data_IF_077032030126
#
_entry.id   IF_077032030126
#
_cell.length_a   1.000
_cell.length_b   1.000
_cell.length_c   1.000
_cell.angle_alpha   90.00
_cell.angle_beta   90.00
_cell.angle_gamma   90.00
#
_symmetry.space_group_name_H-M   'P 1'
#
loop_
_entity.id
_entity.type
_entity.pdbx_description
1 polymer ?
#
# COMPACT_ATOMS: atom_id res chain seq x y z
N UNK A 1 -2.39 -12.27 -7.29
CA UNK A 1 -2.79 -11.39 -8.32
C UNK A 1 -1.11 -11.81 -8.55
N UNK A 2 -1.13 -11.14 -10.17
CA UNK A 2 0.50 -11.91 -10.78
C UNK A 2 0.81 -10.57 -11.75
N UNK A 3 2.06 -10.93 -11.72
CA UNK A 3 2.84 -9.68 -12.66
C UNK A 3 2.27 -8.58 -13.47
N UNK A 4 1.48 -9.92 -14.24
CA UNK A 4 1.35 -9.56 -15.88
C UNK A 4 -0.27 -8.62 -15.59
N UNK A 5 -1.02 -9.30 -14.41
CA UNK A 5 -2.53 -8.19 -14.12
C UNK A 5 -2.10 -6.92 -13.04
N UNK A 6 -0.95 -7.18 -12.82
CA UNK A 6 -0.55 -5.22 -12.10
C UNK A 6 -0.31 -4.56 -13.43
N UNK A 7 0.44 -5.57 -14.03
CA UNK A 7 1.39 -4.56 -15.46
C UNK A 7 0.07 -3.78 -16.46
N UNK A 8 -0.89 -4.96 -16.60
CA UNK A 8 -2.28 -4.39 -16.90
C UNK A 8 -2.65 -3.29 -16.66
N UNK A 9 -3.03 -2.82 -14.98
CA UNK A 9 -3.45 -2.25 -14.55
C UNK A 9 -2.74 -0.59 -14.38
N UNK A 10 -1.04 -0.96 -14.46
CA UNK A 10 -0.17 0.36 -14.31
C UNK A 10 -0.71 0.91 -16.04
N UNK A 11 -0.55 0.04 -16.84
CA UNK A 11 -0.87 0.34 -18.34
C UNK A 11 -2.21 0.96 -18.28
N UNK A 12 -3.57 1.04 -17.92
CA UNK A 12 -3.99 1.60 -17.74
C UNK A 12 -4.15 3.28 -16.95
N UNK A 13 -3.39 2.94 -15.73
CA UNK A 13 -3.28 4.32 -15.07
C UNK A 13 -2.72 4.95 -16.23
N UNK A 14 -1.70 4.64 -16.74
CA UNK A 14 -0.67 5.44 -17.08
C UNK A 14 -1.19 6.29 -18.45
N UNK A 15 -2.27 5.36 -19.12
CA UNK A 15 -2.95 5.68 -20.19
C UNK A 15 -3.71 6.71 -20.22
N UNK A 16 -4.52 6.46 -18.99
CA UNK A 16 -5.39 7.64 -18.87
C UNK A 16 -5.17 8.86 -18.51
N UNK A 17 -4.04 8.78 -17.17
CA UNK A 17 -3.10 9.67 -16.93
C UNK A 17 -2.17 10.73 -17.91
N UNK A 18 -1.75 10.31 -18.72
CA UNK A 18 -1.13 10.83 -19.42
C UNK A 18 -1.08 10.69 -21.03
N UNK A 19 -2.16 9.66 -21.21
CA UNK A 19 -2.73 9.84 -22.71
C UNK A 19 -1.45 9.29 -23.91
N UNK A 20 -0.67 8.41 -23.51
CA UNK A 20 0.22 7.39 -23.74
C UNK A 20 0.06 6.19 -23.49
N UNK A 21 1.19 4.95 -24.59
CA UNK A 21 1.23 3.50 -23.89
C UNK A 21 2.49 3.84 -23.13
N UNK A 22 2.17 3.14 -21.56
CA UNK A 22 3.07 2.39 -20.76
C UNK A 22 4.26 1.78 -20.90
N UNK A 23 5.53 2.97 -20.91
CA UNK A 23 6.55 2.67 -21.55
C UNK A 23 7.63 1.66 -20.18
N UNK A 24 7.01 1.80 -18.68
CA UNK A 24 7.64 1.15 -17.69
C UNK A 24 7.61 0.03 -17.64
N UNK A 25 8.48 -0.94 -17.28
CA UNK A 25 8.13 -2.36 -16.33
C UNK A 25 7.40 -1.78 -15.05
N UNK A 26 7.57 -3.09 -14.22
CA UNK A 26 6.57 -2.91 -12.97
C UNK A 26 7.70 -2.13 -11.79
N UNK A 27 9.04 -2.57 -12.22
CA UNK A 27 10.40 -2.72 -11.51
C UNK A 27 10.56 -0.92 -11.48
N UNK A 28 10.62 -0.98 -13.08
CA UNK A 28 11.11 0.80 -13.35
C UNK A 28 10.33 1.57 -13.03
N UNK A 29 8.86 1.31 -13.03
CA UNK A 29 8.02 2.12 -12.27
C UNK A 29 8.01 2.50 -10.75
N UNK A 30 7.99 1.38 -10.13
CA UNK A 30 8.40 1.96 -8.68
C UNK A 30 9.97 2.43 -8.53
N UNK A 31 10.81 2.60 -8.98
CA UNK A 31 11.99 2.89 -8.84
C UNK A 31 11.53 4.10 -9.13
N UNK A 32 10.81 4.72 -10.25
CA UNK A 32 11.12 5.88 -10.45
C UNK A 32 10.11 7.26 -9.55
N UNK A 33 8.53 6.46 -9.51
CA UNK A 33 7.55 7.15 -8.77
C UNK A 33 7.14 6.76 -7.18
N UNK A 34 7.58 5.31 -6.86
CA UNK A 34 7.52 5.07 -5.86
C UNK A 34 8.39 4.59 -4.35
N UNK A 35 10.04 5.71 -5.22
CA UNK A 35 11.07 5.19 -4.47
C UNK A 35 10.81 5.87 -3.06
N UNK A 36 10.16 6.57 -2.58
CA UNK A 36 9.86 7.22 -1.02
C UNK A 36 8.72 6.77 -0.57
N UNK A 37 8.03 5.75 -1.50
CA UNK A 37 6.18 5.48 -0.83
C UNK A 37 6.88 4.25 0.08
N UNK A 38 6.46 4.22 1.19
CA UNK A 38 6.47 2.69 2.23
C UNK A 38 6.04 1.33 1.81
N UNK A 39 6.83 0.57 1.29
CA UNK A 39 6.28 -0.93 0.39
C UNK A 39 6.10 -2.02 1.48
N UNK A 40 5.41 -2.87 1.56
CA UNK A 40 5.58 -4.31 1.73
C UNK A 40 7.37 -4.61 1.77
N UNK A 41 7.61 -4.81 3.31
CA UNK A 41 8.87 -5.77 2.86
C UNK A 41 8.94 -6.88 2.65
N UNK A 42 9.89 -8.08 1.52
CA UNK A 42 9.70 -9.39 1.57
C UNK A 42 10.22 -10.08 3.49
N UNK A 43 9.83 -10.89 4.22
CA UNK A 43 10.32 -11.78 4.84
C UNK A 43 9.92 -12.96 4.83
N UNK A 44 10.73 -14.13 5.97
CA UNK A 44 10.31 -15.05 5.69
C UNK A 44 9.44 -15.69 7.12
N UNK A 45 8.56 -16.71 6.63
CA UNK A 45 7.70 -17.12 7.62
C UNK A 45 8.36 -18.51 8.59
N UNK A 46 7.96 -18.06 9.92
CA UNK A 46 10.03 -18.32 10.51
C UNK A 46 9.27 -20.24 11.35
N UNK A 47 8.08 -20.56 10.82
CA UNK A 47 7.31 -21.83 10.51
C UNK A 47 8.02 -22.88 8.93
N UNK A 48 7.93 -22.23 8.25
CA UNK A 48 8.13 -22.48 6.66
C UNK A 48 9.08 -22.34 6.05
N UNK A 49 9.33 -21.66 6.34
CA UNK A 49 10.96 -20.73 5.57
C UNK A 49 10.45 -20.36 4.12
N UNK A 50 9.40 -20.17 4.00
CA UNK A 50 8.66 -19.67 2.51
C UNK A 50 8.46 -17.98 2.94
N UNK A 51 8.90 -17.67 1.73
CA UNK A 51 8.61 -15.95 1.83
C UNK A 51 7.50 -15.14 1.70
N UNK A 52 7.37 -13.74 2.59
CA UNK A 52 6.29 -13.77 2.60
C UNK A 52 6.21 -12.33 2.77
N UNK A 53 5.39 -10.97 2.93
CA UNK A 53 5.33 -9.97 2.92
C UNK A 53 4.66 -9.12 4.35
N UNK A 54 5.55 -8.57 4.50
CA UNK A 54 5.13 -7.82 6.13
C UNK A 54 4.99 -6.12 5.48
N UNK A 55 3.85 -5.69 6.32
CA UNK A 55 3.80 -3.99 6.29
C UNK A 55 5.24 -3.24 7.09
N UNK A 56 5.54 -4.45 8.39
CA UNK A 56 6.59 -4.03 9.22
C UNK A 56 8.04 -4.67 9.43
N UNK A 57 9.28 -4.29 9.01
CA UNK A 57 10.17 -4.93 9.11
C UNK A 57 10.83 -4.86 11.10
N UNK A 58 9.67 -4.93 11.82
CA UNK A 58 9.83 -5.55 13.20
C UNK A 58 10.68 -6.40 13.96
N UNK A 59 12.01 -6.71 14.36
CA UNK A 59 12.71 -7.78 14.68
C UNK A 59 11.39 -8.88 15.62
N UNK A 60 10.65 -9.30 14.90
CA UNK A 60 10.12 -10.48 15.34
C UNK A 60 9.95 -11.83 14.22
N UNK A 61 9.13 -12.75 14.66
CA UNK A 61 8.89 -14.06 14.03
C UNK A 61 8.12 -13.98 13.38
N UNK A 62 8.13 -13.89 12.02
CA UNK A 62 6.97 -13.68 10.92
C UNK A 62 6.19 -14.90 11.23
N UNK A 63 5.26 -14.93 10.53
CA UNK A 63 3.95 -16.02 10.17
C UNK A 63 2.87 -15.60 9.25
N UNK A 64 2.74 -16.41 8.10
CA UNK A 64 1.93 -15.94 7.12
C UNK A 64 0.33 -15.78 8.23
N UNK A 65 -0.71 -15.57 7.49
CA UNK A 65 -2.03 -15.40 7.95
C UNK A 65 -2.71 -16.63 7.81
N UNK A 66 -2.39 -17.66 6.89
CA UNK A 66 -2.52 -18.77 7.01
C UNK A 66 -2.17 -19.93 7.88
N UNK A 67 -0.89 -19.91 7.73
CA UNK A 67 -0.05 -20.82 9.21
C UNK A 67 -0.57 -19.88 10.25
N UNK A 68 -0.94 -19.08 10.77
CA UNK A 68 -1.37 -18.74 12.19
C UNK A 68 -2.74 -19.11 12.54
N UNK A 69 -3.25 -19.00 11.82
CA UNK A 69 -4.68 -19.33 11.47
C UNK A 69 -4.71 -21.22 12.22
N UNK A 70 -4.08 -22.17 11.24
CA UNK A 70 -3.96 -23.24 11.42
C UNK A 70 -3.46 -23.36 12.87
N UNK A 71 -2.50 -22.32 13.25
CA UNK A 71 -1.86 -22.81 14.56
C UNK A 71 -2.85 -22.52 15.42
N UNK A 72 -3.41 -21.51 15.51
CA UNK A 72 -4.60 -20.70 16.29
C UNK A 72 -5.95 -22.56 16.38
N UNK A 73 -5.81 -22.76 15.74
CA UNK A 73 -7.38 -23.80 15.48
C UNK A 73 -6.65 -25.12 16.39
N UNK A 74 -5.29 -26.01 16.99
CA UNK A 74 -5.08 -26.59 17.35
C UNK A 74 -4.27 -26.00 18.73
N UNK A 75 -4.72 -24.96 18.95
CA UNK A 75 -4.28 -23.81 20.18
C UNK A 75 -2.74 -24.31 20.52
N UNK A 76 -1.72 -23.93 19.61
CA UNK A 76 -0.02 -24.06 19.37
C UNK A 76 0.23 -22.80 19.63
N UNK A 77 -0.29 -21.73 20.46
CA UNK A 77 0.42 -20.73 20.72
C UNK A 77 0.74 -20.85 21.93
N UNK A 78 -0.13 -21.86 22.62
CA UNK A 78 -0.40 -21.94 24.45
C UNK A 78 1.33 -22.84 24.70
N UNK A 79 2.02 -22.24 25.34
CA UNK A 79 2.88 -22.89 26.10
C UNK A 79 2.75 -23.52 27.24
N UNK A 80 3.57 -24.71 27.35
CA UNK A 80 3.45 -25.19 29.04
C UNK A 80 3.21 -24.57 30.29
N UNK A 81 2.91 -24.56 31.35
CA UNK A 81 3.30 -23.81 32.45
C UNK A 81 4.62 -24.21 33.27
N UNK A 82 5.64 -23.25 33.61
CA UNK A 82 6.83 -23.20 33.37
C UNK A 82 6.97 -22.16 34.68
N UNK A 83 7.88 -22.06 35.83
CA UNK A 83 8.32 -20.58 36.33
C UNK A 83 8.91 -19.96 35.83
N UNK A 84 8.78 -18.78 35.97
CA UNK A 84 9.28 -17.54 35.51
C UNK A 84 9.83 -16.57 36.23
N UNK A 85 10.88 -16.82 36.89
CA UNK A 85 11.64 -16.44 38.40
C UNK A 85 12.19 -15.16 38.31
N UNK A 86 12.52 -14.83 36.36
CA UNK A 86 13.44 -13.22 36.31
C UNK A 86 12.36 -12.88 34.92
N UNK A 87 12.85 -11.79 34.61
CA UNK A 87 12.48 -10.70 33.31
C UNK A 87 13.58 -11.65 32.06
N UNK A 88 14.47 -11.95 32.18
CA UNK A 88 14.92 -12.96 31.31
C UNK A 88 14.06 -14.04 30.88
N UNK A 89 13.91 -14.86 31.86
CA UNK A 89 13.10 -15.99 31.35
C UNK A 89 11.67 -15.79 31.35
N UNK A 90 10.94 -14.64 30.89
CA UNK A 90 9.64 -13.84 30.73
C UNK A 90 10.00 -13.39 29.52
N UNK A 91 10.60 -13.03 29.31
CA UNK A 91 11.23 -12.48 27.80
C UNK A 91 11.28 -13.44 26.63
N UNK A 92 12.28 -14.84 27.29
CA UNK A 92 12.44 -16.00 26.75
C UNK A 92 11.08 -16.70 26.18
N UNK A 93 10.17 -16.69 27.33
CA UNK A 93 8.64 -17.23 26.78
C UNK A 93 8.15 -16.54 25.56
N UNK A 94 8.25 -15.41 26.19
CA UNK A 94 8.01 -13.93 25.12
C UNK A 94 8.38 -14.31 23.73
N UNK A 95 9.44 -14.42 23.53
CA UNK A 95 10.53 -14.92 22.50
C UNK A 95 10.05 -16.51 21.68
N UNK A 96 9.32 -17.09 22.10
CA UNK A 96 8.83 -18.85 21.88
C UNK A 96 7.33 -18.55 21.00
N UNK A 97 6.90 -17.37 21.23
CA UNK A 97 5.39 -17.20 21.06
C UNK A 97 4.77 -15.28 20.32
N UNK A 98 5.94 -14.73 20.32
CA UNK A 98 6.14 -13.26 19.54
C UNK A 98 6.13 -13.64 17.61
N UNK A 99 5.09 -13.95 16.96
CA UNK A 99 4.90 -13.52 15.92
C UNK A 99 3.73 -12.43 15.25
N UNK A 100 4.57 -12.02 14.29
CA UNK A 100 3.63 -11.04 13.71
C UNK A 100 3.08 -11.56 12.38
N UNK A 101 2.05 -11.75 12.28
CA UNK A 101 1.19 -11.97 10.90
C UNK A 101 1.45 -11.27 9.77
N UNK A 102 1.80 -12.01 8.83
CA UNK A 102 2.23 -11.19 7.68
C UNK A 102 0.28 -11.67 6.43
N UNK A 103 0.86 -10.78 5.47
CA UNK A 103 -0.19 -10.78 4.12
C UNK A 103 -1.45 -11.33 4.78
N UNK A 104 -1.58 -9.80 5.71
CA UNK A 104 -3.42 -10.17 6.50
C UNK A 104 -4.14 -9.34 5.74
N UNK A 105 -5.43 -10.08 5.40
CA UNK A 105 -6.05 -10.25 4.68
C UNK A 105 -7.62 -10.15 5.11
N UNK A 106 -8.44 -9.76 4.68
CA UNK A 106 -10.07 -10.01 4.98
C UNK A 106 -10.82 -9.61 3.98
N UNK A 107 -11.79 -10.63 3.41
CA UNK A 107 -12.59 -10.59 2.14
C UNK A 107 -12.08 -9.95 1.13
N UNK A 108 -11.01 -10.36 0.55
CA UNK A 108 -10.09 -9.60 -0.34
C UNK A 108 -9.63 -10.53 -1.16
N UNK A 109 -9.70 -10.32 -2.70
CA UNK A 109 -9.49 -10.78 -4.02
C UNK A 109 -8.15 -10.50 -4.81
N UNK A 110 -7.16 -11.36 -4.93
CA UNK A 110 -6.41 -10.95 -6.26
C UNK A 110 -5.40 -9.95 -5.64
N UNK A 111 -4.89 -10.37 -4.47
CA UNK A 111 -3.62 -9.65 -3.73
C UNK A 111 -2.37 -10.38 -4.22
N UNK A 112 -1.29 -9.55 -4.07
CA UNK A 112 0.33 -9.77 -4.22
C UNK A 112 1.21 -9.13 -3.49
N UNK A 113 1.95 -9.43 -2.90
CA UNK A 113 3.30 -8.86 -2.49
C UNK A 113 2.60 -7.52 -1.37
N UNK A 114 1.64 -8.04 -0.40
CA UNK A 114 0.79 -6.79 0.10
C UNK A 114 0.31 -7.37 1.57
N UNK A 115 0.19 -6.36 2.69
CA UNK A 115 -0.69 -6.49 3.52
C UNK A 115 -1.32 -5.89 4.08
N UNK A 116 -2.37 -6.29 5.34
CA UNK A 116 -3.39 -5.06 5.42
C UNK A 116 -4.61 -4.69 4.49
N UNK A 117 -4.71 -5.94 3.35
CA UNK A 117 -5.64 -5.84 2.48
C UNK A 117 -7.12 -5.93 3.04
N UNK A 118 -7.92 -5.29 2.92
CA UNK A 118 -9.50 -5.07 3.82
C UNK A 118 -10.12 -5.18 2.30
N UNK A 119 -11.15 -6.08 2.53
CA UNK A 119 -12.11 -6.19 1.46
C UNK A 119 -11.94 -4.72 -0.09
N UNK A 120 -10.86 -5.54 -0.40
CA UNK A 120 -10.06 -4.62 -1.72
C UNK A 120 -10.14 -6.05 -2.65
N UNK A 121 -10.07 -5.79 -3.91
CA UNK A 121 -9.61 -6.41 -5.51
C UNK A 121 -7.95 -5.72 -5.96
N UNK A 122 -7.43 -6.27 -6.55
CA UNK A 122 -6.28 -6.29 -7.55
C UNK A 122 -5.04 -5.43 -6.68
N UNK A 123 -4.54 -6.07 -5.55
CA UNK A 123 -3.91 -4.84 -4.90
C UNK A 123 -2.15 -5.56 -5.30
N UNK A 124 -1.08 -4.72 -5.36
CA UNK A 124 0.09 -5.06 -5.77
C UNK A 124 1.21 -4.26 -4.78
N UNK A 125 2.13 -4.82 -3.86
CA UNK A 125 3.00 -4.07 -3.15
C UNK A 125 2.39 -2.72 -2.37
N UNK A 126 1.02 -3.82 -1.89
CA UNK A 126 0.81 -2.28 -0.60
C UNK A 126 0.71 -2.64 0.53
N UNK A 127 1.45 -2.01 1.40
CA UNK A 127 1.17 -1.90 2.91
C UNK A 127 -0.09 -1.73 3.35
N UNK A 128 -1.45 -1.12 3.04
CA UNK A 128 -2.47 -1.06 3.43
C UNK A 128 -3.49 -0.81 2.32
N UNK A 129 -4.75 -1.51 2.19
CA UNK A 129 -5.63 -1.12 1.64
C UNK A 129 -6.85 -1.68 2.15
N UNK A 130 -7.62 -0.60 2.44
CA UNK A 130 -9.41 -0.68 2.50
C UNK A 130 -10.09 -0.35 1.44
N UNK A 131 -11.16 -1.57 1.07
CA UNK A 131 -12.45 -0.92 0.81
C UNK A 131 -11.76 -0.64 -1.00
N UNK A 132 -10.54 -0.99 -1.33
CA UNK A 132 -9.99 0.18 -2.69
C UNK A 132 -9.94 -0.88 -4.02
N UNK A 133 -9.66 -0.44 -4.96
CA UNK A 133 -9.42 -1.36 -5.93
C UNK A 133 -8.51 -1.11 -7.18
N UNK A 134 -7.69 -2.20 -8.20
CA UNK A 134 -6.76 -1.26 -9.10
C UNK A 134 -5.50 -0.64 -8.24
N UNK A 135 -4.86 -1.51 -7.09
CA UNK A 135 -3.95 -0.51 -6.05
C UNK A 135 -2.43 -1.21 -6.51
N UNK A 136 -1.44 -0.27 -6.55
CA UNK A 136 -0.34 -0.39 -7.29
C UNK A 136 0.87 0.29 -6.40
N UNK A 137 1.82 -0.23 -5.59
CA UNK A 137 2.82 0.41 -5.12
C UNK A 137 2.21 1.29 -3.96
N UNK A 138 1.38 1.18 -2.91
CA UNK A 138 0.69 2.04 -2.10
C UNK A 138 1.11 2.25 -0.65
N UNK A 139 1.69 2.86 0.01
CA UNK A 139 1.44 3.03 1.55
C UNK A 139 -0.08 2.72 2.16
N UNK A 140 -0.73 3.36 1.81
CA UNK A 140 -2.42 3.41 2.22
C UNK A 140 -3.20 3.94 1.57
N UNK A 141 -4.32 2.87 1.16
CA UNK A 141 -5.55 3.56 -0.06
C UNK A 141 -6.52 2.83 0.26
N UNK A 142 -7.46 4.36 0.72
CA UNK A 142 -9.03 4.08 1.65
C UNK A 142 -9.88 4.42 0.34
N UNK A 143 -10.60 3.76 0.00
CA UNK A 143 -11.99 4.01 -0.83
C UNK A 143 -11.47 4.07 -2.03
N UNK A 144 -10.41 4.08 -2.50
CA UNK A 144 -9.92 4.39 -3.72
C UNK A 144 -9.90 3.13 -5.18
N UNK A 145 -9.75 4.05 -5.87
CA UNK A 145 -10.13 2.94 -7.72
C UNK A 145 -9.14 3.51 -8.24
N UNK A 146 -7.90 2.74 -9.52
CA UNK A 146 -7.01 2.83 -10.14
C UNK A 146 -5.98 3.69 -9.52
N UNK A 147 -5.01 3.31 -8.73
CA UNK A 147 -4.04 4.16 -7.77
C UNK A 147 -2.44 3.43 -7.98
N UNK A 148 -1.82 4.16 -8.21
CA UNK A 148 -0.39 3.93 -8.10
C UNK A 148 0.59 4.99 -8.07
N UNK A 149 1.71 4.53 -6.59
CA UNK A 149 2.64 4.97 -6.12
C UNK A 149 2.05 6.11 -5.00
N UNK A 150 1.16 5.56 -4.37
CA UNK A 150 0.43 6.54 -3.28
C UNK A 150 0.82 6.61 -1.90
N UNK A 151 1.34 7.45 -1.10
CA UNK A 151 1.36 7.51 -0.03
C UNK A 151 0.35 7.37 1.17
N UNK A 152 -0.80 8.62 1.03
CA UNK A 152 -1.82 8.87 1.63
C UNK A 152 -2.96 9.14 0.62
N UNK A 153 -4.64 8.97 0.77
CA UNK A 153 -5.37 8.91 0.39
C UNK A 153 -6.76 8.53 0.43
N UNK A 154 -7.89 9.00 0.40
CA UNK A 154 -9.26 8.89 0.13
C UNK A 154 -9.38 9.11 -1.35
N UNK A 155 -10.35 8.42 -2.09
CA UNK A 155 -11.09 8.08 -3.05
C UNK A 155 -9.88 9.32 -4.48
N UNK A 156 -9.22 8.27 -4.29
CA UNK A 156 -8.35 9.18 -5.64
C UNK A 156 -8.89 8.42 -6.68
N UNK A 157 -8.91 8.35 -8.33
CA UNK A 157 -8.53 7.91 -9.50
C UNK A 157 -7.78 7.77 -10.42
N UNK A 158 -7.11 7.05 -10.98
CA UNK A 158 -6.02 7.70 -12.23
C UNK A 158 -4.85 8.19 -11.49
N UNK A 159 -4.54 7.82 -10.28
CA UNK A 159 -3.51 9.28 -9.98
C UNK A 159 -1.93 8.15 -9.45
N UNK A 160 -0.87 8.86 -10.11
CA UNK A 160 0.40 8.39 -10.29
C UNK A 160 1.10 9.80 -9.14
N UNK A 161 1.74 9.03 -8.11
CA UNK A 161 2.06 9.74 -6.21
C UNK A 161 1.24 11.16 -6.24
N UNK A 162 0.77 10.84 -4.96
CA UNK A 162 -0.01 11.10 -4.36
C UNK A 162 0.30 11.18 -2.94
N UNK A 163 0.58 12.45 -2.20
CA UNK A 163 1.11 12.68 -0.61
C UNK A 163 -0.41 13.20 -0.36
N UNK A 164 -0.77 12.55 1.09
CA UNK A 164 -1.78 13.60 1.54
C UNK A 164 -3.12 14.51 1.45
N UNK A 165 -3.51 13.42 0.62
CA UNK A 165 -4.22 13.88 -0.76
C UNK A 165 -5.75 13.04 0.02
N UNK A 166 -6.81 13.93 -0.72
CA UNK A 166 -8.47 13.61 -0.37
C UNK A 166 -9.08 14.02 -2.05
N UNK A 167 -9.93 13.30 -2.13
CA UNK A 167 -10.86 13.17 -3.57
C UNK A 167 -10.36 13.62 -4.55
N UNK A 168 -8.89 13.13 -5.18
CA UNK A 168 -8.25 13.16 -6.38
C UNK A 168 -8.93 12.43 -7.33
N UNK A 169 -8.98 13.04 -8.67
CA UNK A 169 -9.10 12.45 -9.96
C UNK A 169 -8.59 12.88 -11.04
N UNK A 170 -8.16 11.80 -11.59
CA UNK A 170 -6.95 11.99 -13.45
C UNK A 170 -5.89 13.15 -12.96
N UNK A 171 -5.18 12.93 -11.50
CA UNK A 171 -3.85 13.98 -11.48
C UNK A 171 -3.06 13.50 -11.62
N UNK A 172 -1.96 13.84 -11.82
CA UNK A 172 -0.24 13.87 -11.76
C UNK A 172 0.82 14.32 -10.60
N UNK A 173 1.56 14.14 -10.20
CA UNK A 173 2.11 14.70 -8.78
C UNK A 173 1.67 15.63 -8.01
N UNK A 174 1.04 15.46 -7.14
CA UNK A 174 0.04 16.18 -6.15
C UNK A 174 0.26 15.99 -4.99
N UNK A 175 0.95 17.28 -3.88
CA UNK A 175 1.85 17.08 -3.11
C UNK A 175 0.34 18.10 -2.07
N UNK A 176 -0.15 17.45 -0.58
CA UNK A 176 -0.68 18.61 0.10
C UNK A 176 -1.71 18.79 -0.17
N UNK A 177 -2.80 17.81 -1.10
CA UNK A 177 -3.53 19.24 -1.54
C UNK A 177 -4.90 18.56 -1.61
N UNK A 178 -6.36 18.99 -1.66
CA UNK A 178 -7.69 18.63 -1.46
C UNK A 178 -8.33 18.98 -2.75
N UNK A 179 -9.39 17.80 -2.87
CA UNK A 179 -10.36 18.37 -4.42
C UNK A 179 -9.32 18.50 -5.49
N UNK A 180 -8.59 18.25 -5.67
CA UNK A 180 -7.89 18.48 -7.33
C UNK A 180 -8.77 17.38 -8.55
N UNK A 181 -8.41 18.35 -9.47
CA UNK A 181 -9.41 17.22 -10.85
C UNK A 181 -8.49 17.35 -11.88
N UNK A 182 -8.48 16.49 -12.61
CA UNK A 182 -7.49 16.83 -13.99
C UNK A 182 -5.93 18.06 -13.97
N UNK A 183 -5.39 17.58 -12.93
CA UNK A 183 -4.36 18.80 -12.52
C UNK A 183 -2.94 18.47 -12.49
N UNK A 184 -2.17 18.97 -12.55
CA UNK A 184 -0.27 17.92 -12.84
C UNK A 184 0.27 19.17 -12.04
N UNK A 185 1.56 18.29 -11.19
CA UNK A 185 2.55 18.99 -10.58
C UNK A 185 2.01 20.70 -9.60
N UNK A 186 0.82 19.60 -8.54
CA UNK A 186 0.21 20.64 -7.45
C UNK A 186 1.16 20.44 -6.05
N UNK A 187 1.35 21.43 -5.83
CA UNK A 187 1.64 21.85 -4.22
C UNK A 187 1.00 23.01 -3.14
N UNK A 188 0.43 21.81 -1.94
CA UNK A 188 -0.49 22.55 -1.34
C UNK A 188 -1.78 23.38 -2.14
N UNK A 189 -2.37 22.78 -2.60
CA UNK A 189 -3.69 23.18 -3.69
C UNK A 189 -5.39 22.81 -2.35
N UNK A 190 -6.07 23.67 -2.97
CA UNK A 190 -6.87 23.32 -2.23
C UNK A 190 -8.09 23.46 -3.58
N UNK A 191 -9.36 22.89 -3.40
CA UNK A 191 -10.45 22.57 -4.72
C UNK A 191 -9.90 24.11 -6.30
N UNK A 192 -9.04 22.75 -6.65
CA UNK A 192 -8.50 23.26 -8.00
C UNK A 192 -8.96 22.32 -8.80
N UNK A 193 -8.95 22.66 -10.42
CA UNK A 193 -9.07 21.95 -10.95
C UNK A 193 -8.23 22.34 -13.02
N UNK A 194 -8.23 21.63 -13.44
CA UNK A 194 -7.49 21.76 -15.05
C UNK A 194 -6.49 22.96 -15.04
N UNK A 195 -5.66 22.56 -14.32
CA UNK A 195 -4.52 23.49 -13.87
C UNK A 195 -3.23 22.78 -13.39
N UNK A 196 -2.20 23.29 -13.86
CA UNK A 196 -0.86 22.88 -13.66
C UNK A 196 0.16 23.90 -13.47
N UNK A 197 1.43 23.08 -12.81
CA UNK A 197 2.32 24.24 -12.15
C UNK A 197 2.02 25.08 -10.89
N UNK A 198 0.84 24.15 -10.09
CA UNK A 198 0.62 25.35 -9.63
C UNK A 198 0.92 24.59 -7.48
N UNK A 199 0.63 26.28 -6.98
CA UNK A 199 1.21 26.22 -5.65
C UNK A 199 0.50 27.03 -4.71
N UNK A 200 0.40 26.54 -3.68
CA UNK A 200 -0.51 27.52 -2.41
C UNK A 200 -1.76 28.49 -3.49
N UNK A 201 -2.33 27.82 -3.86
CA UNK A 201 -3.50 28.34 -4.46
C UNK A 201 -5.03 27.66 -4.20
N UNK A 202 -6.39 28.43 -4.23
CA UNK A 202 -7.31 27.65 -3.59
C UNK A 202 -8.84 28.26 -4.58
N UNK A 203 -9.80 27.28 -4.56
CA UNK A 203 -10.82 27.60 -5.54
C UNK A 203 -10.53 28.53 -6.86
N UNK A 204 -9.63 27.76 -7.73
CA UNK A 204 -8.81 27.94 -8.94
C UNK A 204 -9.69 26.97 -10.43
N UNK A 205 -9.72 27.42 -11.13
CA UNK A 205 -9.67 26.90 -12.60
C UNK A 205 -8.73 27.51 -13.34
N UNK A 206 -8.21 26.36 -14.35
CA UNK A 206 -7.20 26.71 -15.68
C UNK A 206 -6.15 27.57 -15.57
N UNK A 207 -5.73 27.45 -14.31
CA UNK A 207 -4.33 27.94 -13.52
C UNK A 207 -3.26 27.66 -14.46
N UNK A 208 -1.86 27.80 -14.59
CA UNK A 208 -0.61 27.96 -15.24
C UNK A 208 0.36 28.72 -14.75
N UNK A 209 1.42 27.84 -13.65
CA UNK A 209 2.14 28.32 -13.24
C UNK A 209 1.84 29.49 -11.99
N UNK A 210 0.60 29.30 -11.45
CA UNK A 210 0.07 30.47 -10.32
C UNK A 210 -0.37 31.95 -11.18
#
# INVERSE_FOLDING_TARGET
MNADIAKQILDKIVGQVFGYQNPWTLEQFAQKYAFDVRLPSQVFDSTTNEPTWASSPNPTKFITLTNSRKRSEIDDFMLPKRPLNSIQDILAAWNETNYTSTERQIESINFAESDLVYNSENVYRTVESVRSKNVLFSESAIDSEFVAALQRSINCSFVIRVEDSQNITNSFSVSWSNKVTNSFFMNDCFDVSDSMFCSHIAGKQYCVAN
#
